data_IF_864427183054
#
_entry.id   IF_864427183054
#
_cell.length_a   1.000
_cell.length_b   1.000
_cell.length_c   1.000
_cell.angle_alpha   90.00
_cell.angle_beta   90.00
_cell.angle_gamma   90.00
#
_symmetry.space_group_name_H-M   'P 1'
#
loop_
_entity.id
_entity.type
_entity.pdbx_description
1 polymer ?
#
# COMPACT_ATOMS: atom_id res chain seq x y z
N UNK A 1 17.51 -43.51 -5.75
CA UNK A 1 18.08 -42.50 -5.63
C UNK A 1 16.88 -40.89 -5.24
N UNK A 2 17.44 -40.93 -4.07
CA UNK A 2 16.52 -39.92 -3.87
C UNK A 2 17.47 -38.68 -4.36
N UNK A 3 16.71 -37.81 -5.16
CA UNK A 3 16.61 -36.76 -6.41
C UNK A 3 16.76 -35.22 -5.56
N UNK A 4 17.57 -34.89 -5.76
CA UNK A 4 18.07 -33.45 -5.33
C UNK A 4 16.73 -32.40 -5.28
N UNK A 5 15.87 -32.83 -6.47
CA UNK A 5 14.39 -32.53 -7.03
C UNK A 5 13.50 -32.29 -5.91
N UNK A 6 13.71 -33.73 -5.07
CA UNK A 6 12.59 -34.25 -3.88
C UNK A 6 13.39 -32.96 -2.57
N UNK A 7 14.14 -32.46 -2.40
CA UNK A 7 14.74 -31.95 -1.13
C UNK A 7 14.40 -30.49 -1.29
N UNK A 8 13.75 -30.36 -3.22
CA UNK A 8 13.57 -29.02 -3.37
C UNK A 8 12.16 -28.96 -3.77
N UNK A 9 11.51 -30.16 -3.87
CA UNK A 9 9.90 -29.76 -3.84
C UNK A 9 9.50 -29.93 -2.70
N UNK A 10 8.96 -28.09 -1.86
CA UNK A 10 7.97 -27.99 -1.28
C UNK A 10 6.61 -28.98 -1.65
N UNK A 11 6.16 -29.29 -0.76
CA UNK A 11 4.63 -29.89 -0.61
C UNK A 11 3.85 -28.93 -0.10
N UNK A 12 3.40 -28.29 -1.16
CA UNK A 12 2.39 -27.13 -0.77
C UNK A 12 0.85 -27.95 -0.51
N UNK A 13 0.93 -28.99 -0.16
CA UNK A 13 -0.50 -29.56 0.27
C UNK A 13 0.18 -29.99 1.51
N UNK A 14 1.16 -30.14 1.95
CA UNK A 14 1.74 -30.09 3.62
C UNK A 14 1.93 -28.93 4.24
N UNK A 15 1.62 -27.81 3.10
CA UNK A 15 1.63 -26.66 4.46
C UNK A 15 0.56 -26.08 4.98
N UNK A 16 0.46 -26.26 6.39
CA UNK A 16 -0.85 -25.96 7.44
C UNK A 16 -1.73 -24.16 7.07
N UNK A 17 -2.91 -24.88 7.19
CA UNK A 17 -4.23 -23.60 6.86
C UNK A 17 -3.12 -22.09 8.12
N UNK A 18 -2.33 -21.71 8.53
CA UNK A 18 -2.16 -21.60 9.66
C UNK A 18 -0.55 -20.49 8.57
N UNK A 19 0.05 -21.71 8.46
CA UNK A 19 1.24 -21.17 7.38
C UNK A 19 0.93 -20.57 5.83
N UNK A 20 -0.40 -20.85 5.35
CA UNK A 20 -1.16 -20.07 3.96
C UNK A 20 -1.59 -18.81 4.54
N UNK A 21 -2.03 -18.54 5.85
CA UNK A 21 -2.81 -17.30 6.05
C UNK A 21 -1.35 -16.49 6.40
N UNK A 22 0.01 -17.12 6.60
CA UNK A 22 0.81 -15.83 7.06
C UNK A 22 1.69 -15.01 5.70
N UNK A 23 1.66 -16.66 4.71
CA UNK A 23 2.20 -16.72 3.30
C UNK A 23 2.01 -15.36 2.67
N UNK A 24 0.03 -15.19 2.59
CA UNK A 24 -0.99 -14.27 1.89
C UNK A 24 -0.85 -13.13 2.65
N UNK A 25 -0.83 -13.11 3.72
CA UNK A 25 -0.99 -11.86 4.54
C UNK A 25 0.65 -10.92 4.28
N UNK A 26 1.44 -11.67 4.38
CA UNK A 26 2.55 -11.19 3.65
C UNK A 26 2.67 -10.60 2.70
N UNK A 27 2.32 -10.93 1.37
CA UNK A 27 2.23 -11.47 0.11
C UNK A 27 1.24 -9.67 -0.17
N UNK A 28 0.18 -10.11 0.28
CA UNK A 28 -0.36 -8.80 0.39
C UNK A 28 -0.34 -7.35 1.07
N UNK A 29 0.30 -7.42 1.88
CA UNK A 29 0.83 -5.97 2.82
C UNK A 29 2.27 -5.75 1.78
N UNK A 30 3.06 -6.55 1.20
CA UNK A 30 4.07 -6.46 0.18
C UNK A 30 3.06 -5.92 -1.18
N UNK A 31 2.38 -6.12 -1.19
CA UNK A 31 1.50 -5.53 -2.67
C UNK A 31 0.78 -4.16 -2.73
N UNK A 32 0.15 -4.04 -1.32
CA UNK A 32 -0.47 -2.71 -0.67
C UNK A 32 0.57 -1.65 -0.78
N UNK A 33 2.24 -1.93 -0.28
CA UNK A 33 3.25 -1.16 -0.15
C UNK A 33 3.60 -0.57 -1.96
N UNK A 34 3.57 -1.80 -2.76
CA UNK A 34 3.80 -1.41 -4.01
C UNK A 34 2.83 -0.63 -4.83
N UNK A 35 1.45 -0.95 -4.51
CA UNK A 35 0.69 0.03 -5.13
C UNK A 35 0.57 1.41 -4.22
N UNK A 36 0.85 1.25 -2.73
CA UNK A 36 0.38 3.15 -2.49
C UNK A 36 1.88 3.73 -2.88
N UNK A 37 3.50 3.26 -3.00
CA UNK A 37 4.33 3.61 -3.55
C UNK A 37 4.11 4.38 -5.15
N UNK A 38 3.54 3.57 -6.21
CA UNK A 38 2.98 3.21 -7.59
C UNK A 38 2.03 4.42 -7.49
N UNK A 39 1.07 4.65 -6.77
CA UNK A 39 0.43 5.65 -6.57
C UNK A 39 0.84 7.15 -5.85
N UNK A 40 2.00 7.26 -5.06
CA UNK A 40 2.18 8.29 -4.73
C UNK A 40 3.13 9.17 -5.53
N UNK A 41 3.82 8.24 -6.28
CA UNK A 41 4.87 8.38 -7.08
C UNK A 41 4.37 8.52 -9.04
N UNK A 42 3.08 8.24 -8.59
CA UNK A 42 2.92 8.49 -10.25
C UNK A 42 2.60 10.07 -10.25
N UNK A 43 2.73 10.37 -11.66
CA UNK A 43 2.69 11.79 -11.54
C UNK A 43 1.17 12.53 -11.62
N UNK A 44 0.60 11.98 -12.14
CA UNK A 44 -1.02 12.43 -12.24
C UNK A 44 -1.74 12.74 -11.22
N UNK A 45 -0.71 11.81 -9.48
CA UNK A 45 -1.29 12.17 -8.29
C UNK A 45 -0.63 13.22 -7.46
N UNK A 46 0.26 14.20 -7.88
CA UNK A 46 1.49 14.53 -7.60
C UNK A 46 0.62 15.91 -7.42
N UNK A 47 0.31 16.29 -8.81
CA UNK A 47 -0.86 17.53 -8.48
C UNK A 47 -1.65 17.54 -7.45
N UNK A 48 -2.61 16.71 -7.74
CA UNK A 48 -3.93 16.91 -6.30
C UNK A 48 -3.36 16.62 -4.68
N UNK A 49 -2.21 15.89 -4.69
CA UNK A 49 -1.42 15.74 -3.29
C UNK A 49 -0.73 17.04 -3.22
N UNK A 50 0.03 17.91 -3.99
CA UNK A 50 0.35 19.84 -3.70
C UNK A 50 -0.93 20.23 -3.69
N UNK A 51 -1.83 20.20 -4.45
CA UNK A 51 -3.16 21.35 -4.10
C UNK A 51 -3.84 20.90 -2.59
N UNK A 52 -3.68 19.93 -2.46
CA UNK A 52 -3.93 19.92 -0.51
C UNK A 52 -2.88 20.37 0.31
N UNK A 53 -1.61 20.95 -0.20
CA UNK A 53 -0.76 20.95 1.02
C UNK A 53 -1.08 22.84 1.55
N UNK A 54 -2.02 23.34 1.20
CA UNK A 54 -2.01 24.80 1.14
C UNK A 54 -3.25 24.94 2.27
N UNK A 55 -4.08 23.47 2.42
CA UNK A 55 -5.28 23.77 3.01
C UNK A 55 -5.75 24.49 4.66
N UNK A 56 -4.16 24.02 5.20
CA UNK A 56 -3.90 24.88 6.96
C UNK A 56 -3.26 26.38 6.50
N UNK A 57 -3.28 26.33 5.70
CA UNK A 57 -3.04 28.11 5.31
C UNK A 57 -4.12 28.68 4.76
N UNK A 58 -4.85 27.95 3.52
CA UNK A 58 -6.33 29.04 3.64
C UNK A 58 -7.34 29.19 3.87
N UNK A 59 -7.67 28.92 5.53
CA UNK A 59 -8.38 28.71 6.28
C UNK A 59 -8.24 30.05 6.87
N UNK A 60 -6.97 30.86 6.90
CA UNK A 60 -7.03 32.61 7.31
C UNK A 60 -7.82 33.82 6.51
N UNK A 61 -8.68 33.07 5.33
CA UNK A 61 -9.17 33.62 4.32
C UNK A 61 -11.02 33.84 4.92
N UNK A 62 -11.03 33.02 5.93
CA UNK A 62 -12.29 33.30 7.04
C UNK A 62 -12.51 34.56 7.17
N UNK A 63 -12.72 35.50 6.71
CA UNK A 63 -12.95 37.32 6.96
C UNK A 63 -13.97 37.32 7.37
N UNK A 64 -14.53 37.41 8.73
CA UNK A 64 -16.03 37.46 9.28
C UNK A 64 -16.74 38.41 8.98
N UNK A 65 -16.03 39.58 8.49
CA UNK A 65 -16.51 40.57 8.17
C UNK A 65 -17.43 41.06 7.06
N UNK A 66 -18.83 40.15 6.54
CA UNK A 66 -20.13 40.17 5.53
C UNK A 66 -21.42 40.39 6.37
N UNK A 67 -21.48 40.62 7.46
CA UNK A 67 -22.75 40.84 7.81
C UNK A 67 -23.10 42.05 8.87
N UNK A 68 -23.18 43.38 7.63
CA UNK A 68 -23.92 44.26 8.22
C UNK A 68 -25.33 44.63 7.94
#
# INVERSE_FOLDING_TARGET
MNSLREYFSTDWAAMTLHDWIGMIMTVSVFIIMLVAYVLIFHPKNRENLEAQRYILFDDDRLDPEEKK
#
